data_IF_431643573371
#
_entry.id   IF_431643573371
#
_cell.length_a   1.000
_cell.length_b   1.000
_cell.length_c   1.000
_cell.angle_alpha   90.00
_cell.angle_beta   90.00
_cell.angle_gamma   90.00
#
_symmetry.space_group_name_H-M   'P 1'
#
loop_
_entity.id
_entity.type
_entity.pdbx_description
1 polymer ?
#
# COMPACT_ATOMS: atom_id res chain seq x y z
N UNK A 1 -3.45 25.54 -22.28
CA UNK A 1 -3.79 24.27 -20.77
C UNK A 1 -2.60 23.62 -21.53
N UNK A 2 -1.50 23.43 -20.94
CA UNK A 2 -0.48 22.15 -21.23
C UNK A 2 -1.10 21.10 -21.30
N UNK A 3 -0.06 20.10 -22.37
CA UNK A 3 -1.19 18.62 -22.52
C UNK A 3 -0.74 18.00 -21.17
N UNK A 4 -1.67 18.17 -20.36
CA UNK A 4 -0.83 16.89 -19.03
C UNK A 4 -0.82 15.44 -19.22
N UNK A 5 -1.16 15.03 -20.47
CA UNK A 5 -1.11 13.41 -20.91
C UNK A 5 0.36 13.41 -21.07
N UNK A 6 1.39 14.02 -21.46
CA UNK A 6 2.81 14.15 -21.03
C UNK A 6 3.43 13.35 -19.78
N UNK A 7 2.61 13.75 -19.01
CA UNK A 7 2.81 13.31 -17.52
C UNK A 7 2.49 11.78 -16.97
N UNK A 8 1.40 11.25 -17.86
CA UNK A 8 0.81 9.72 -17.60
C UNK A 8 2.14 8.89 -17.39
N UNK A 9 2.97 8.81 -18.54
CA UNK A 9 4.03 7.65 -18.31
C UNK A 9 5.03 7.52 -17.45
N UNK A 10 5.39 8.95 -16.86
CA UNK A 10 5.95 8.88 -15.46
C UNK A 10 4.92 8.90 -14.71
N UNK A 11 3.88 9.14 -14.59
CA UNK A 11 2.69 8.37 -12.87
C UNK A 11 2.62 7.19 -13.41
N UNK A 12 2.13 6.24 -14.82
CA UNK A 12 2.20 4.84 -14.44
C UNK A 12 3.75 4.35 -14.13
N UNK A 13 4.81 4.69 -14.40
CA UNK A 13 5.81 4.29 -14.03
C UNK A 13 6.33 4.52 -11.93
N UNK A 14 5.98 5.41 -11.78
CA UNK A 14 5.72 6.15 -10.31
C UNK A 14 4.78 5.02 -9.61
N UNK A 15 3.49 4.61 -10.35
CA UNK A 15 2.49 4.02 -10.05
C UNK A 15 2.91 1.93 -9.65
N UNK A 16 3.21 1.77 -10.94
CA UNK A 16 4.61 0.59 -10.87
C UNK A 16 5.34 0.11 -9.84
N UNK A 17 6.14 1.26 -9.58
CA UNK A 17 7.63 1.06 -8.63
C UNK A 17 6.63 1.43 -6.96
N UNK A 18 5.59 2.50 -6.92
CA UNK A 18 5.03 2.14 -5.35
C UNK A 18 4.18 0.80 -5.24
N UNK A 19 3.72 0.35 -6.01
CA UNK A 19 2.52 -1.05 -6.16
C UNK A 19 3.98 -2.05 -6.20
N UNK A 20 4.94 -1.96 -6.35
CA UNK A 20 5.99 -3.20 -6.42
C UNK A 20 6.71 -3.18 -5.04
N UNK A 21 6.42 -2.00 -4.01
CA UNK A 21 6.92 -1.89 -2.44
C UNK A 21 5.84 -2.48 -1.75
N UNK A 22 6.22 -3.12 -1.03
CA UNK A 22 5.02 -3.92 0.65
C UNK A 22 5.47 -2.67 1.48
N UNK A 23 3.82 -2.38 1.84
CA UNK A 23 4.07 -1.24 2.64
C UNK A 23 2.73 -1.87 3.64
N UNK A 24 1.93 -2.87 3.96
CA UNK A 24 0.89 -2.76 4.99
C UNK A 24 0.78 -1.99 6.39
N UNK A 25 0.21 -1.57 6.54
CA UNK A 25 -0.29 -0.45 7.89
C UNK A 25 0.64 -0.59 9.10
N UNK A 26 1.62 0.07 9.48
CA UNK A 26 2.65 -0.29 9.94
C UNK A 26 4.69 -0.75 9.72
N UNK A 27 4.51 -0.97 8.36
CA UNK A 27 5.45 -1.37 7.32
C UNK A 27 5.55 -0.56 6.55
N UNK A 28 5.75 0.82 6.72
CA UNK A 28 5.87 2.19 5.54
C UNK A 28 7.11 2.05 5.59
N UNK A 29 8.74 1.91 5.93
CA UNK A 29 9.71 2.38 5.70
C UNK A 29 10.34 2.79 4.18
N UNK A 30 9.99 1.60 3.58
CA UNK A 30 10.79 1.28 2.09
C UNK A 30 9.88 2.44 1.15
N UNK A 31 9.00 2.07 1.48
CA UNK A 31 7.90 3.56 0.70
C UNK A 31 8.29 4.54 1.11
N UNK A 32 8.18 4.88 2.09
CA UNK A 32 8.24 6.43 2.49
C UNK A 32 10.20 6.40 1.93
N UNK A 33 11.13 6.12 2.18
CA UNK A 33 12.33 5.86 1.94
C UNK A 33 12.65 6.11 -0.17
N UNK A 34 12.12 5.19 -0.53
CA UNK A 34 11.12 5.28 -2.03
C UNK A 34 10.68 6.87 -2.21
N UNK A 35 9.75 7.01 -1.50
CA UNK A 35 9.38 8.69 -2.10
C UNK A 35 10.29 10.17 -1.53
N UNK A 36 10.82 9.87 -0.57
CA UNK A 36 11.85 10.55 -0.29
C UNK A 36 13.17 10.75 -1.64
N UNK A 37 13.62 9.85 -1.61
CA UNK A 37 14.69 9.88 -2.78
C UNK A 37 14.25 10.00 -4.04
N UNK A 38 12.83 10.06 -4.69
CA UNK A 38 12.40 10.53 -5.70
C UNK A 38 11.57 11.70 -6.05
N UNK A 39 11.30 12.57 -4.87
CA UNK A 39 10.97 13.66 -4.43
C UNK A 39 12.39 14.80 -4.41
N UNK A 40 13.73 14.17 -3.71
CA UNK A 40 14.72 15.10 -3.84
C UNK A 40 14.89 15.00 -5.43
N UNK A 41 14.77 14.10 -5.69
CA UNK A 41 15.52 13.69 -7.73
C UNK A 41 14.53 15.04 -8.25
N UNK A 42 13.18 14.92 -7.95
CA UNK A 42 12.92 16.18 -8.68
C UNK A 42 12.97 17.56 -8.28
N UNK A 43 14.17 17.66 -7.15
CA UNK A 43 14.20 19.00 -6.15
C UNK A 43 13.33 19.28 -5.52
N UNK A 44 12.37 18.44 -4.77
CA UNK A 44 11.41 18.74 -4.05
C UNK A 44 11.77 18.70 -2.28
N UNK A 45 12.05 19.82 -1.73
CA UNK A 45 12.16 19.33 -0.29
C UNK A 45 10.42 18.69 0.54
N UNK A 46 11.17 17.61 1.05
CA UNK A 46 10.49 17.19 1.66
C UNK A 46 11.00 16.20 2.66
N UNK A 47 9.99 16.17 3.42
CA UNK A 47 10.79 15.05 5.07
C UNK A 47 10.13 14.07 5.74
N UNK A 48 10.28 13.08 6.27
CA UNK A 48 9.80 12.54 7.00
C UNK A 48 8.59 12.71 8.18
N UNK A 49 7.22 12.65 8.40
CA UNK A 49 6.21 12.70 9.09
C UNK A 49 6.66 12.02 10.75
N UNK A 50 6.28 12.42 11.95
CA UNK A 50 6.12 11.61 13.02
C UNK A 50 5.90 10.32 13.38
N UNK A 51 4.76 10.29 12.17
CA UNK A 51 3.98 8.74 12.15
C UNK A 51 4.61 8.00 10.66
N UNK A 52 5.73 8.38 9.84
CA UNK A 52 6.54 7.68 9.45
C UNK A 52 6.39 8.36 7.60
N UNK A 53 5.35 8.68 7.47
CA UNK A 53 5.24 9.20 6.03
C UNK A 53 5.85 10.65 5.61
N UNK A 54 5.66 11.50 4.34
CA UNK A 54 6.19 11.93 3.96
C UNK A 54 5.18 13.21 3.97
N UNK A 55 5.90 14.41 4.05
CA UNK A 55 5.23 15.91 3.39
C UNK A 55 6.46 16.04 2.58
N UNK A 56 5.65 16.59 1.74
CA UNK A 56 6.57 17.70 0.45
C UNK A 56 5.90 19.26 0.20
N UNK A 57 6.92 20.12 -0.05
CA UNK A 57 6.65 21.23 -0.19
C UNK A 57 6.30 21.11 -1.64
N UNK A 58 5.86 21.65 -2.32
CA UNK A 58 5.64 21.78 -4.11
C UNK A 58 5.93 23.44 -4.26
N UNK A 59 6.19 24.01 -3.02
CA UNK A 59 6.04 25.15 -3.20
C UNK A 59 4.53 26.44 -3.36
N UNK A 60 4.55 28.00 -3.52
CA UNK A 60 3.68 29.06 -3.74
C UNK A 60 3.61 30.46 -3.50
N UNK A 61 3.23 30.96 -3.95
CA UNK A 61 3.26 32.49 -3.64
C UNK A 61 3.08 32.81 -2.14
N UNK A 62 1.89 32.32 -2.21
CA UNK A 62 1.16 32.40 -0.67
C UNK A 62 1.18 31.53 0.12
N UNK A 63 2.07 32.17 1.47
CA UNK A 63 2.28 30.77 2.41
C UNK A 63 1.24 30.51 3.77
N UNK A 64 0.50 31.65 3.71
CA UNK A 64 -0.48 31.80 5.23
C UNK A 64 -1.50 31.11 4.21
N UNK A 65 -2.37 30.99 2.94
CA UNK A 65 -3.19 30.03 2.57
C UNK A 65 -2.98 29.06 1.84
N UNK A 66 -2.38 28.06 2.77
CA UNK A 66 -1.63 26.68 2.10
C UNK A 66 -2.97 25.90 1.41
N UNK A 67 -2.81 24.43 0.60
CA UNK A 67 -3.31 23.48 0.54
C UNK A 67 -2.68 22.21 0.51
N UNK A 68 -3.46 21.59 1.48
CA UNK A 68 -2.69 20.05 1.96
C UNK A 68 -3.25 19.46 1.05
N UNK A 69 -2.11 18.06 0.26
CA UNK A 69 -2.85 17.08 -0.76
C UNK A 69 -2.47 16.30 -0.27
N UNK A 70 -3.49 15.14 -0.05
CA UNK A 70 -3.08 13.88 1.09
C UNK A 70 -3.84 12.37 0.14
N UNK A 71 -2.68 11.86 0.39
CA UNK A 71 -2.58 10.40 -0.45
C UNK A 71 -2.12 9.37 0.60
N UNK A 72 -2.45 8.19 0.62
CA UNK A 72 -1.55 7.05 1.02
C UNK A 72 -1.31 5.96 0.53
N UNK A 73 -0.19 5.89 1.38
CA UNK A 73 0.82 4.64 0.23
C UNK A 73 0.98 3.36 1.14
N UNK A 74 0.46 3.22 2.36
CA UNK A 74 -0.09 1.81 3.16
C UNK A 74 -1.12 1.33 2.45
N UNK A 75 -0.66 0.00 2.78
CA UNK A 75 -2.04 -1.30 1.91
C UNK A 75 -2.35 -1.86 3.21
N UNK A 76 -3.69 -2.61 2.45
CA UNK A 76 -4.64 -3.95 3.52
C UNK A 76 -3.10 -4.86 3.68
N UNK A 77 -3.05 -6.04 4.57
CA UNK A 77 -2.64 -6.70 4.52
C UNK A 77 -3.02 -7.64 5.85
N UNK A 78 -2.01 -8.69 5.91
CA UNK A 78 -2.05 -9.38 7.41
C UNK A 78 -0.55 -9.39 8.21
N UNK A 79 -1.40 -9.89 9.45
CA UNK A 79 -0.02 -10.13 10.24
C UNK A 79 -0.18 -11.73 10.98
N UNK A 80 1.19 -12.23 11.28
CA UNK A 80 0.93 -13.47 11.89
C UNK A 80 0.43 -13.50 12.96
N UNK A 81 -0.59 -13.74 13.74
CA UNK A 81 -1.51 -14.07 14.86
C UNK A 81 -0.90 -15.60 15.43
N UNK A 82 -0.54 -16.46 14.52
CA UNK A 82 0.01 -17.78 15.41
C UNK A 82 0.85 -18.32 14.39
N UNK A 83 1.46 -19.38 14.51
CA UNK A 83 2.31 -20.44 13.69
C UNK A 83 1.53 -21.86 14.83
N UNK A 84 0.80 -22.35 13.57
CA UNK A 84 0.08 -23.73 14.06
C UNK A 84 1.24 -24.60 14.45
N UNK A 85 0.69 -26.27 14.91
CA UNK A 85 1.71 -26.89 14.66
C UNK A 85 1.97 -27.92 13.88
N UNK A 86 1.32 -27.53 12.60
CA UNK A 86 1.77 -27.96 11.33
C UNK A 86 2.54 -26.61 10.66
N UNK A 87 3.19 -26.01 11.22
CA UNK A 87 4.07 -25.00 10.82
C UNK A 87 3.73 -23.99 9.81
N UNK A 88 2.04 -24.13 9.79
CA UNK A 88 0.93 -22.91 9.05
C UNK A 88 0.64 -21.81 9.59
N UNK A 89 0.67 -20.51 9.24
CA UNK A 89 0.67 -19.24 9.76
C UNK A 89 -0.98 -18.78 10.00
N UNK A 90 -1.69 -18.70 10.87
CA UNK A 90 -2.43 -17.88 11.04
C UNK A 90 -2.63 -16.30 11.22
N UNK A 91 -3.32 -15.95 10.31
CA UNK A 91 -3.07 -14.61 10.40
C UNK A 91 -4.32 -13.92 10.95
N UNK A 92 -4.30 -12.26 11.11
CA UNK A 92 -5.07 -11.48 11.57
C UNK A 92 -4.50 -10.41 10.79
N UNK A 93 -6.41 -9.74 10.02
CA UNK A 93 -5.94 -8.70 9.12
C UNK A 93 -5.44 -7.49 9.95
N UNK A 94 -4.75 -6.75 8.75
CA UNK A 94 -4.12 -5.50 8.85
C UNK A 94 -4.95 -4.22 7.77
N UNK A 95 -5.94 -3.21 8.41
CA UNK A 95 -6.64 -2.60 7.52
C UNK A 95 -8.01 -3.52 7.39
N UNK A 96 -9.09 -3.29 6.02
CA UNK A 96 -10.25 -3.75 5.93
C UNK A 96 -10.20 -5.18 5.14
N UNK A 97 -8.53 -5.89 5.07
CA UNK A 97 -8.20 -6.78 4.53
C UNK A 97 -9.40 -8.29 4.38
N UNK A 98 -9.87 -8.92 3.45
CA UNK A 98 -11.43 -9.92 3.37
C UNK A 98 -10.84 -10.87 3.53
N UNK A 99 -10.91 -12.07 4.21
CA UNK A 99 -10.28 -13.49 3.95
C UNK A 99 -10.62 -14.43 2.71
N UNK A 100 -11.31 -13.77 2.14
CA UNK A 100 -12.40 -14.10 0.79
C UNK A 100 -11.64 -13.35 -0.63
N UNK A 101 -11.09 -12.76 -0.06
CA UNK A 101 -10.03 -11.44 -1.22
C UNK A 101 -8.66 -11.93 -1.14
N UNK A 102 -8.22 -13.12 -0.41
CA UNK A 102 -6.70 -13.83 0.32
C UNK A 102 -6.92 -14.91 -0.03
N UNK A 103 -7.97 -15.75 -0.06
CA UNK A 103 -7.75 -17.29 -0.64
C UNK A 103 -6.90 -17.15 -2.25
N UNK A 104 -6.11 -18.28 -2.40
CA UNK A 104 -5.34 -18.50 -3.36
C UNK A 104 -4.25 -17.09 -3.95
N UNK A 105 -4.39 -16.44 -3.02
CA UNK A 105 -3.15 -15.18 -3.29
C UNK A 105 -1.79 -15.78 -2.70
N UNK A 106 -0.75 -15.28 -3.63
CA UNK A 106 0.45 -15.40 -3.48
C UNK A 106 0.84 -14.73 -2.15
N UNK A 107 1.88 -14.69 -1.06
CA UNK A 107 2.21 -13.66 -0.15
C UNK A 107 3.83 -13.62 -0.16
N UNK A 108 4.30 -12.63 0.71
CA UNK A 108 5.24 -13.02 1.19
C UNK A 108 5.04 -12.28 2.69
N UNK A 109 5.85 -12.76 3.23
CA UNK A 109 6.04 -13.38 5.12
C UNK A 109 6.96 -12.61 5.02
N UNK A 110 7.45 -11.45 6.13
CA UNK A 110 8.04 -10.50 6.21
C UNK A 110 8.35 -10.30 7.55
N UNK A 111 9.55 -11.16 8.00
CA UNK A 111 10.07 -11.41 9.38
C UNK A 111 11.03 -10.07 9.89
N UNK A 112 10.58 -10.20 11.56
CA UNK A 112 11.18 -9.12 12.17
C UNK A 112 12.69 -9.03 12.05
N UNK A 113 13.63 -10.03 11.43
CA UNK A 113 15.01 -10.36 11.27
C UNK A 113 15.16 -9.25 10.07
N UNK A 114 14.41 -9.33 9.23
CA UNK A 114 14.48 -8.61 7.87
C UNK A 114 14.33 -9.96 6.51
N UNK A 115 14.29 -11.39 7.20
CA UNK A 115 14.18 -12.06 6.50
C UNK A 115 12.34 -12.23 5.48
N UNK A 116 12.70 -12.54 4.67
CA UNK A 116 11.51 -12.32 2.95
C UNK A 116 11.25 -14.08 2.64
N UNK A 117 9.99 -14.67 3.16
CA UNK A 117 9.80 -16.05 2.57
C UNK A 117 8.25 -15.51 1.49
N UNK A 118 8.33 -16.35 0.42
CA UNK A 118 7.25 -16.54 0.10
C UNK A 118 6.11 -17.50 0.69
N UNK A 119 5.25 -17.53 0.17
CA UNK A 119 3.65 -18.48 0.96
C UNK A 119 2.71 -18.18 -0.20
N UNK A 120 1.40 -18.77 0.33
CA UNK A 120 0.28 -19.30 -0.59
C UNK A 120 -0.80 -19.37 0.69
N UNK A 121 -1.35 -18.35 0.48
CA UNK A 121 -3.01 -18.05 1.09
C UNK A 121 -4.13 -18.88 0.73
N UNK A 122 -4.21 -19.86 1.78
CA UNK A 122 -5.51 -20.82 1.02
C UNK A 122 -6.41 -21.20 2.70
N UNK A 123 -7.36 -22.22 1.93
CA UNK A 123 -8.11 -22.70 3.08
C UNK A 123 -7.49 -23.23 4.00
N UNK A 124 -7.82 -23.55 5.12
CA UNK A 124 -7.17 -24.78 6.06
C UNK A 124 -7.58 -26.36 5.51
N UNK A 125 -8.63 -26.58 4.98
CA UNK A 125 -8.96 -27.59 4.38
C UNK A 125 -9.17 -27.11 2.35
N UNK A 126 -8.82 -27.29 1.91
CA UNK A 126 -8.40 -26.72 0.65
C UNK A 126 -8.85 -27.22 -1.08
N UNK A 127 -8.49 -29.05 -0.63
CA UNK A 127 -9.01 -29.84 -1.54
C UNK A 127 -10.77 -29.82 -1.92
N UNK A 128 -11.02 -29.63 -2.75
CA UNK A 128 -12.50 -29.59 -3.14
C UNK A 128 -13.00 -30.83 -3.78
N UNK A 129 -11.54 -31.71 -3.74
CA UNK A 129 -11.97 -33.52 -3.75
C UNK A 129 -12.45 -34.43 -2.57
N UNK A 130 -11.18 -33.67 -1.17
CA UNK A 130 -11.78 -34.52 -0.02
C UNK A 130 -12.59 -33.30 1.04
N UNK A 131 -12.69 -32.36 0.47
CA UNK A 131 -13.51 -31.29 1.30
C UNK A 131 -14.99 -31.52 1.14
N UNK A 132 -15.88 -32.10 1.42
CA UNK A 132 -17.17 -32.10 1.09
C UNK A 132 -18.12 -30.39 1.74
N UNK A 133 -17.47 -30.17 2.23
CA UNK A 133 -18.02 -28.98 2.67
C UNK A 133 -17.14 -27.65 2.13
N UNK A 134 -16.48 -27.59 1.35
CA UNK A 134 -15.84 -26.80 0.80
C UNK A 134 -16.51 -24.97 0.13
N UNK A 135 -17.40 -25.26 -0.64
CA UNK A 135 -18.50 -24.61 -0.96
C UNK A 135 -19.36 -23.59 0.07
N UNK A 136 -19.57 -24.49 1.11
CA UNK A 136 -20.00 -23.96 2.40
C UNK A 136 -19.33 -23.20 3.36
N UNK A 137 -18.17 -23.80 3.35
CA UNK A 137 -17.27 -22.82 4.35
C UNK A 137 -16.84 -21.62 4.27
N UNK A 138 -17.14 -20.81 5.38
CA UNK A 138 -17.37 -19.81 5.04
C UNK A 138 -15.94 -19.04 4.63
N UNK A 139 -15.18 -17.99 4.19
CA UNK A 139 -13.69 -17.91 4.35
C UNK A 139 -13.82 -16.37 5.51
N UNK A 140 -13.60 -16.71 6.32
CA UNK A 140 -12.51 -16.12 7.64
C UNK A 140 -11.35 -16.39 7.89
N UNK A 141 -11.10 -15.39 9.01
CA UNK A 141 -9.48 -15.41 9.26
C UNK A 141 -9.13 -17.15 10.24
N UNK A 142 -10.35 -17.41 10.60
CA UNK A 142 -9.82 -18.62 11.15
C UNK A 142 -9.79 -19.87 10.21
N UNK A 143 -11.03 -19.46 9.09
CA UNK A 143 -10.56 -20.82 8.39
C UNK A 143 -9.47 -20.41 6.72
N UNK A 144 -8.87 -19.69 6.52
CA UNK A 144 -7.82 -19.23 6.04
C UNK A 144 -6.70 -19.85 6.72
N UNK A 145 -5.49 -19.54 6.14
CA UNK A 145 -4.06 -19.95 6.63
C UNK A 145 -2.89 -19.54 5.66
N UNK A 146 -2.08 -19.17 5.88
CA UNK A 146 -0.93 -19.42 5.07
C UNK A 146 0.03 -20.11 5.04
N UNK A 147 0.38 -21.16 4.05
CA UNK A 147 1.30 -22.09 3.58
C UNK A 147 2.52 -21.48 3.65
N UNK A 148 3.93 -21.65 4.05
CA UNK A 148 5.06 -20.85 3.89
C UNK A 148 5.66 -21.88 2.68
N UNK A 149 6.19 -21.76 1.52
CA UNK A 149 6.61 -22.02 0.31
C UNK A 149 8.38 -22.46 0.76
N UNK A 150 8.80 -23.50 1.91
CA UNK A 150 9.87 -23.17 2.48
C UNK A 150 9.81 -24.72 3.13
N UNK A 151 10.55 -25.97 3.27
CA UNK A 151 10.40 -27.19 4.07
C UNK A 151 10.25 -26.95 5.50
N UNK A 152 9.02 -26.55 5.54
CA UNK A 152 8.21 -26.01 7.30
C UNK A 152 7.01 -26.99 7.08
N UNK A 153 7.52 -28.34 7.94
CA UNK A 153 6.28 -29.28 8.68
C UNK A 153 5.97 -29.51 10.09
N UNK A 154 6.21 -28.33 11.18
CA UNK A 154 5.62 -28.02 12.04
C UNK A 154 6.49 -26.82 12.82
N UNK A 155 5.81 -26.28 13.65
CA UNK A 155 5.89 -25.40 14.12
C UNK A 155 7.39 -24.58 14.47
N UNK A 156 8.29 -26.08 14.74
CA UNK A 156 9.42 -25.08 15.04
C UNK A 156 10.55 -25.19 13.88
N UNK A 157 10.19 -25.48 12.57
CA UNK A 157 10.68 -25.27 11.34
C UNK A 157 10.30 -23.95 10.93
N UNK A 158 9.21 -23.02 10.81
CA UNK A 158 9.05 -21.61 10.57
C UNK A 158 9.74 -20.98 12.00
N UNK A 159 9.51 -21.32 13.28
CA UNK A 159 10.37 -20.72 13.91
C UNK A 159 11.95 -20.36 13.95
N UNK A 160 12.47 -21.76 13.31
CA UNK A 160 13.86 -21.50 12.55
C UNK A 160 14.32 -20.34 11.41
N UNK A 161 13.00 -20.39 10.87
CA UNK A 161 13.57 -19.16 9.87
C UNK A 161 13.32 -18.00 10.15
N UNK A 162 12.86 -17.78 11.57
CA UNK A 162 13.07 -16.05 12.30
C UNK A 162 11.09 -16.27 12.15
N UNK A 163 10.40 -16.49 11.15
CA UNK A 163 8.62 -16.31 11.82
C UNK A 163 8.43 -16.47 13.27
N UNK A 164 7.74 -15.56 13.47
CA UNK A 164 7.07 -15.52 14.68
C UNK A 164 5.59 -14.36 14.29
N UNK A 165 4.61 -14.64 15.49
CA UNK A 165 3.90 -13.60 15.79
C UNK A 165 3.89 -12.42 15.48
N UNK A 166 3.23 -11.50 15.03
CA UNK A 166 3.73 -9.51 14.47
C UNK A 166 4.39 -9.34 13.49
N UNK A 167 5.01 -10.44 13.10
CA UNK A 167 5.34 -10.89 11.52
C UNK A 167 4.19 -10.14 10.20
N UNK A 168 4.94 -9.14 9.41
CA UNK A 168 3.97 -9.24 8.20
C UNK A 168 3.76 -10.05 7.28
N UNK A 169 2.47 -10.10 6.75
CA UNK A 169 2.19 -10.87 5.85
C UNK A 169 1.63 -9.71 4.64
N UNK A 170 2.69 -9.94 3.41
CA UNK A 170 1.92 -8.97 2.41
C UNK A 170 1.27 -9.15 1.18
N UNK A 171 0.56 -9.38 0.34
CA UNK A 171 -0.51 -10.17 -0.62
C UNK A 171 0.56 -9.59 -1.74
N UNK A 172 0.41 -10.32 -2.51
CA UNK A 172 0.96 -10.08 -4.12
C UNK A 172 -0.09 -8.86 -4.95
N UNK A 173 0.92 -7.91 -5.61
CA UNK A 173 -0.42 -6.78 -6.05
C UNK A 173 -0.95 -7.05 -6.95
N UNK A 174 -0.14 -7.80 -8.65
CA UNK A 174 -0.29 -8.74 -9.51
C UNK A 174 -0.49 -7.61 -10.25
N UNK A 175 0.26 -6.59 -10.45
CA UNK A 175 0.42 -5.66 -11.18
C UNK A 175 0.50 -5.54 -12.97
N UNK A 176 -0.45 -5.25 -13.65
CA UNK A 176 -0.43 -5.83 -14.97
C UNK A 176 -1.27 -3.99 -15.61
N UNK A 177 -0.60 -3.60 -16.79
CA UNK A 177 -0.66 -2.71 -17.38
C UNK A 177 -0.94 -3.32 -18.98
N UNK A 178 -2.52 -3.25 -19.66
CA UNK A 178 -2.39 -3.63 -20.72
C UNK A 178 -2.20 -3.00 -22.13
N UNK A 179 -2.24 -3.57 -23.30
CA UNK A 179 -1.64 -2.50 -24.34
C UNK A 179 -2.59 -1.45 -24.46
N UNK A 180 -3.98 -1.66 -24.07
CA UNK A 180 -4.90 -0.09 -24.18
C UNK A 180 -5.15 0.81 -22.92
N UNK A 181 -3.87 0.63 -22.27
CA UNK A 181 -3.40 1.21 -21.03
C UNK A 181 -4.40 1.13 -20.18
N UNK A 182 -4.92 0.34 -19.65
CA UNK A 182 -5.53 -0.18 -17.94
C UNK A 182 -4.18 -0.58 -17.49
N UNK A 183 -4.39 0.13 -15.98
CA UNK A 183 -4.05 0.02 -14.75
C UNK A 183 -4.69 -1.62 -14.01
N UNK A 184 -4.12 -2.43 -14.23
CA UNK A 184 -4.80 -3.44 -13.05
C UNK A 184 -3.54 -3.89 -12.09
N UNK A 185 -4.20 -3.72 -11.00
CA UNK A 185 -3.59 -4.13 -9.66
C UNK A 185 -4.04 -4.11 -8.21
N UNK A 186 -3.81 -5.01 -7.08
CA UNK A 186 -4.07 -4.48 -5.66
C UNK A 186 -3.40 -3.17 -5.66
N UNK A 187 -4.16 -2.42 -4.58
CA UNK A 187 -3.35 -1.46 -3.68
C UNK A 187 -3.22 -0.11 -4.64
N UNK A 188 -4.24 0.23 -5.67
CA UNK A 188 -4.32 0.95 -6.36
C UNK A 188 -4.93 2.04 -5.37
N UNK A 189 -5.96 1.38 -4.95
CA UNK A 189 -5.90 2.31 -3.32
C UNK A 189 -4.42 2.55 -2.62
N UNK A 190 -3.97 3.08 -1.98
CA UNK A 190 -4.17 4.72 -3.11
C UNK A 190 -2.81 5.10 -3.70
N UNK A 191 -2.34 3.85 -3.67
CA UNK A 191 -0.64 4.47 -4.70
C UNK A 191 -0.77 4.57 -5.59
N UNK A 192 -1.77 4.60 -6.79
CA UNK A 192 -2.09 5.35 -7.74
C UNK A 192 -2.28 7.18 -7.77
N UNK A 193 -2.98 7.33 -6.77
CA UNK A 193 -3.38 8.69 -6.10
C UNK A 193 -1.90 9.68 -5.81
N UNK A 194 -1.23 8.99 -4.85
CA UNK A 194 0.22 9.17 -4.79
C UNK A 194 1.30 9.33 -5.78
N UNK A 195 0.84 8.40 -6.63
CA UNK A 195 2.10 8.40 -8.35
C UNK A 195 1.32 9.59 -8.67
N UNK A 196 0.32 9.99 -8.87
CA UNK A 196 -0.46 11.40 -9.63
C UNK A 196 0.05 12.44 -8.86
N UNK A 197 0.44 12.71 -7.46
CA UNK A 197 0.91 13.59 -6.66
C UNK A 197 2.35 14.36 -6.84
N UNK A 198 3.01 12.65 -7.21
CA UNK A 198 4.53 13.19 -7.75
C UNK A 198 4.29 13.32 -9.43
N UNK A 199 3.68 13.07 -10.05
CA UNK A 199 3.17 13.61 -11.52
C UNK A 199 3.15 14.71 -11.32
N UNK A 200 2.08 15.50 -10.80
CA UNK A 200 1.82 16.94 -10.29
C UNK A 200 3.29 17.94 -10.14
N UNK A 201 4.08 17.36 -8.70
CA UNK A 201 5.39 17.91 -8.72
C UNK A 201 6.61 18.24 -9.71
N UNK A 202 6.47 16.73 -10.48
CA UNK A 202 6.99 17.09 -11.89
C UNK A 202 6.73 17.70 -12.78
N UNK A 203 5.24 17.95 -12.88
CA UNK A 203 4.57 19.55 -13.65
C UNK A 203 5.02 20.63 -13.17
N UNK A 204 5.11 20.86 -11.80
CA UNK A 204 5.27 21.78 -11.96
C UNK A 204 6.78 22.38 -12.01
N UNK A 205 7.95 21.83 -11.65
CA UNK A 205 9.18 21.60 -11.92
C UNK A 205 9.71 21.72 -13.20
N UNK A 206 8.95 20.72 -14.51
CA UNK A 206 9.34 21.06 -15.88
C UNK A 206 8.41 22.23 -16.42
N UNK A 207 7.58 22.61 -16.23
CA UNK A 207 6.89 24.13 -16.49
C UNK A 207 7.46 24.80 -15.76
N UNK A 208 8.13 24.93 -14.83
CA UNK A 208 8.21 26.14 -14.24
C UNK A 208 7.36 26.84 -13.55
N UNK A 209 6.76 26.02 -13.13
CA UNK A 209 4.98 26.81 -12.49
C UNK A 209 5.12 26.97 -10.71
N UNK A 210 4.79 28.16 -10.33
CA UNK A 210 4.67 28.49 -8.88
C UNK A 210 3.19 28.41 -9.11
N UNK A 211 2.48 27.60 -8.16
CA UNK A 211 1.09 27.77 -7.59
C UNK A 211 1.54 29.31 -6.92
N UNK A 212 -0.38 29.98 -7.17
CA UNK A 212 -0.56 30.58 -6.29
C UNK A 212 -1.18 30.60 -4.69
N UNK A 213 -1.41 30.00 -4.41
CA UNK A 213 -1.13 29.02 -2.85
C UNK A 213 -0.39 28.08 -2.79
N UNK A 214 0.13 27.96 -1.55
CA UNK A 214 1.14 27.15 -1.44
C UNK A 214 0.70 26.25 -1.17
N UNK A 215 1.25 25.20 -1.75
CA UNK A 215 0.55 23.27 -2.16
C UNK A 215 1.74 22.40 -1.58
N UNK A 216 1.05 21.54 -0.21
CA UNK A 216 1.59 20.58 0.09
C UNK A 216 1.14 19.14 -0.32
N UNK A 217 2.12 18.20 -0.48
CA UNK A 217 1.54 16.66 -0.41
C UNK A 217 2.18 16.44 0.38
N UNK A 218 0.75 15.23 0.87
CA UNK A 218 1.48 14.38 2.40
C UNK A 218 0.95 13.12 1.88
N UNK A 219 1.87 12.12 1.55
CA UNK A 219 1.90 11.01 1.42
C UNK A 219 1.73 9.85 2.62
N UNK A 220 0.51 9.41 3.12
CA UNK A 220 0.42 9.41 4.44
C UNK A 220 0.48 7.71 4.56
N UNK A 221 0.68 7.07 5.93
CA UNK A 221 1.21 5.15 5.49
C UNK A 221 0.09 5.24 6.71
N UNK A 222 -1.20 5.10 7.34
CA UNK A 222 -2.12 4.50 8.43
C UNK A 222 -3.64 5.39 8.02
N UNK A 223 -3.92 5.28 6.55
CA UNK A 223 -4.94 5.56 6.49
C UNK A 223 -5.99 4.28 6.56
N UNK A 224 -5.82 2.94 6.08
CA UNK A 224 -6.16 1.85 6.34
C UNK A 224 -6.56 1.46 7.62
N UNK A 225 -6.08 1.97 8.82
CA UNK A 225 -6.42 1.84 9.85
C UNK A 225 -6.77 3.11 10.63
N UNK A 226 -7.04 3.96 9.86
CA UNK A 226 -8.28 5.21 10.13
C UNK A 226 -7.28 6.43 10.80
N UNK A 227 -6.10 6.68 10.78
CA UNK A 227 -5.66 7.67 11.38
C UNK A 227 -4.52 8.38 10.13
N UNK A 228 -4.02 8.56 8.97
CA UNK A 228 -3.03 8.52 8.42
C UNK A 228 -2.55 10.75 8.19
N UNK A 229 -3.93 10.58 8.09
CA UNK A 229 -3.47 12.16 8.13
C UNK A 229 -3.82 13.07 8.99
N UNK A 230 -4.15 13.02 10.35
CA UNK A 230 -4.42 13.31 11.67
C UNK A 230 -3.18 14.02 12.16
N UNK A 231 -1.77 14.16 11.41
CA UNK A 231 -0.72 14.68 12.18
C UNK A 231 0.47 15.41 11.39
N UNK A 232 1.37 15.93 11.41
CA UNK A 232 2.08 16.93 10.67
C UNK A 232 1.61 17.74 9.81
N UNK A 233 0.31 18.41 10.22
CA UNK A 233 -0.29 19.65 9.11
C UNK A 233 0.83 20.81 9.24
N UNK A 234 1.57 21.14 7.79
CA UNK A 234 2.14 22.30 7.86
C UNK A 234 1.57 23.92 8.77
N UNK A 235 2.59 24.75 9.03
CA UNK A 235 1.97 25.75 9.47
C UNK A 235 1.22 27.11 7.99
N UNK A 236 0.61 27.48 8.06
CA UNK A 236 -0.57 27.93 6.77
C UNK A 236 -1.62 27.45 6.35
N UNK A 237 -1.16 26.08 6.64
CA UNK A 237 -2.38 25.33 5.61
C UNK A 237 -3.69 25.99 6.21
N UNK A 238 -5.03 25.87 4.89
CA UNK A 238 -6.30 26.31 5.43
C UNK A 238 -6.64 25.56 4.78
N UNK A 239 -6.76 24.44 3.94
CA UNK A 239 -7.48 23.73 3.24
C UNK A 239 -6.75 22.30 3.20
N UNK A 240 -7.17 21.37 3.39
CA UNK A 240 -7.15 19.99 2.91
C UNK A 240 -7.77 19.14 2.44
N UNK A 241 -7.27 18.06 1.26
CA UNK A 241 -7.94 17.35 0.11
C UNK A 241 -7.58 16.20 -0.01
N UNK A 242 -8.56 14.91 0.68
CA UNK A 242 -7.91 13.63 0.09
C UNK A 242 -8.47 13.49 -0.98
N UNK A 243 -6.84 13.12 -2.06
CA UNK A 243 -6.72 12.48 -3.10
C UNK A 243 -7.02 11.01 -2.94
N UNK A 244 -8.16 10.58 -2.85
CA UNK A 244 -8.34 9.23 -2.74
C UNK A 244 -9.17 8.23 -3.40
N UNK A 245 -9.71 7.27 -4.03
CA UNK A 245 -10.28 6.61 -4.63
C UNK A 245 -12.05 6.75 -4.45
N UNK A 246 -13.16 6.79 -5.16
CA UNK A 246 -14.51 6.71 -5.11
C UNK A 246 -14.66 5.13 -5.16
N UNK A 247 -16.09 4.61 -5.29
CA UNK A 247 -16.40 3.49 -5.25
C UNK A 247 -17.33 3.50 -6.32
N UNK A 248 -16.76 3.70 -7.15
CA UNK A 248 -17.42 3.99 -8.85
C UNK A 248 -17.94 3.08 -9.91
N UNK A 249 -18.42 2.19 -10.28
CA UNK A 249 -18.99 1.31 -11.64
C UNK A 249 -20.10 1.41 -12.49
N UNK A 250 -20.47 0.78 -13.22
CA UNK A 250 -21.55 0.76 -13.46
C UNK A 250 -22.47 -0.14 -13.09
N UNK A 251 -23.63 -0.15 -12.62
CA UNK A 251 -24.64 -0.55 -11.61
C UNK A 251 -23.82 -0.32 -10.07
N UNK A 252 -23.25 0.45 -9.98
CA UNK A 252 -23.13 0.55 -8.27
C UNK A 252 -23.79 2.24 -7.51
N UNK A 253 -23.98 2.11 -6.55
CA UNK A 253 -25.02 3.15 -5.84
C UNK A 253 -23.76 3.76 -4.78
N UNK A 254 -23.18 4.71 -5.13
CA UNK A 254 -22.13 5.55 -4.95
C UNK A 254 -22.57 6.85 -5.18
#
# INVERSE_FOLDING_TARGET
>A
MSDCRKYVDYIMEQAKNLLAIDSPSGYGREVTEYLLKELEALGVQARRTVKGGVIADFGGRNKEDGILLEAHCDTLGGMVAQIKENGRLKLTNIGGMKPANAEAENVRIITKADGIYEGTCQLVDASVHVNGSYEKTERTWDTVEVLVDEDVTCREDAVKLGIMPGDYVCFEPRTRITPSGYIKSRFLDDKLSAAILMGYAKYLKDESVTPERRVYAHFTIYEEVGHGGSASVPEGVTEAWSVDMGCVGEGLQC
#
